data_IF_665974144470
#
_entry.id   IF_665974144470
#
_cell.length_a   1.000
_cell.length_b   1.000
_cell.length_c   1.000
_cell.angle_alpha   90.00
_cell.angle_beta   90.00
_cell.angle_gamma   90.00
#
_symmetry.space_group_name_H-M   'P 1'
#
loop_
_entity.id
_entity.type
_entity.pdbx_description
1 polymer ?
#
# COMPACT_ATOMS: atom_id res chain seq x y z
N UNK A 1 -17.33 -8.29 -0.92
CA UNK A 1 -16.45 -6.48 -0.29
C UNK A 1 -15.52 -6.25 -0.81
N UNK A 2 -14.20 -7.32 -0.84
CA UNK A 2 -12.71 -6.78 -0.86
C UNK A 2 -12.60 -6.33 -2.44
N UNK A 3 -12.97 -7.06 -3.77
CA UNK A 3 -12.61 -6.95 -5.17
C UNK A 3 -13.03 -5.18 -5.09
N UNK A 4 -14.09 -4.60 -4.55
CA UNK A 4 -13.96 -3.12 -5.16
C UNK A 4 -12.88 -2.08 -4.77
N UNK A 5 -12.38 -2.32 -3.97
CA UNK A 5 -11.11 -1.17 -3.59
C UNK A 5 -9.91 -0.83 -4.55
N UNK A 6 -9.34 -1.84 -5.34
CA UNK A 6 -8.90 -1.70 -6.43
C UNK A 6 -9.43 -0.64 -7.74
N UNK A 7 -10.65 -0.20 -7.58
CA UNK A 7 -11.39 0.61 -8.45
C UNK A 7 -11.14 2.12 -8.11
N UNK A 8 -10.66 2.56 -6.96
CA UNK A 8 -10.44 3.44 -6.42
C UNK A 8 -9.10 4.01 -7.05
N UNK A 9 -7.86 3.06 -7.30
CA UNK A 9 -6.88 3.83 -7.61
C UNK A 9 -6.84 3.54 -9.40
N UNK A 10 -6.46 5.12 -9.78
CA UNK A 10 -6.12 5.73 -10.82
C UNK A 10 -4.50 5.45 -11.12
N UNK A 11 -4.17 5.53 -12.78
CA UNK A 11 -2.70 5.31 -12.88
C UNK A 11 -2.63 6.35 -13.96
N UNK A 12 -1.70 6.90 -14.51
CA UNK A 12 -0.92 8.14 -15.71
C UNK A 12 0.35 7.41 -16.02
N UNK A 13 0.70 7.17 -17.37
CA UNK A 13 2.02 7.33 -18.03
C UNK A 13 3.10 7.71 -17.33
N UNK A 14 4.18 7.11 -17.17
CA UNK A 14 5.38 7.02 -16.73
C UNK A 14 6.02 8.23 -17.48
N UNK A 15 6.08 9.42 -17.23
CA UNK A 15 6.88 10.53 -17.96
C UNK A 15 8.27 10.19 -18.52
N UNK A 16 9.18 9.13 -17.83
CA UNK A 16 10.40 8.35 -18.46
C UNK A 16 10.68 7.36 -18.41
N UNK A 17 10.04 6.47 -19.20
CA UNK A 17 10.30 5.12 -19.29
C UNK A 17 11.59 4.78 -19.57
N UNK A 18 12.27 5.50 -20.34
CA UNK A 18 13.74 5.19 -20.56
C UNK A 18 14.53 4.93 -20.21
N UNK A 19 14.39 5.18 -18.82
CA UNK A 19 15.53 5.11 -17.33
C UNK A 19 14.79 4.66 -16.47
N UNK A 20 15.34 3.81 -15.55
CA UNK A 20 14.93 3.31 -14.04
C UNK A 20 15.72 4.91 -13.24
N UNK A 21 13.93 4.92 -12.45
CA UNK A 21 14.16 6.05 -11.04
C UNK A 21 13.16 5.48 -9.94
N UNK A 22 12.96 6.17 -8.48
CA UNK A 22 12.67 5.37 -7.47
C UNK A 22 11.63 6.34 -7.28
N UNK A 23 10.50 5.75 -6.91
CA UNK A 23 9.28 6.64 -6.14
C UNK A 23 9.14 6.14 -4.67
N UNK A 24 8.97 7.25 -3.86
CA UNK A 24 8.88 6.24 -2.51
C UNK A 24 7.77 7.57 -2.21
N UNK A 25 6.39 6.63 -1.75
CA UNK A 25 5.13 7.57 -1.07
C UNK A 25 5.09 7.19 0.31
N UNK A 26 4.78 8.20 1.39
CA UNK A 26 4.98 7.79 2.37
C UNK A 26 3.33 8.20 3.12
N UNK A 27 2.41 7.88 3.37
CA UNK A 27 1.15 7.71 4.11
C UNK A 27 1.24 7.89 5.64
N UNK A 28 1.64 8.90 6.17
CA UNK A 28 1.82 8.50 7.71
C UNK A 28 0.56 8.88 8.52
N UNK A 29 -0.44 9.15 7.53
CA UNK A 29 -1.87 8.69 8.85
C UNK A 29 -3.31 7.65 8.68
N UNK A 30 -2.61 6.27 8.51
CA UNK A 30 -2.83 4.79 8.11
C UNK A 30 -3.34 4.46 9.24
N UNK A 31 -4.89 4.37 8.80
CA UNK A 31 -5.64 3.08 10.02
C UNK A 31 -6.53 2.30 9.37
N UNK A 32 -6.75 1.26 10.48
CA UNK A 32 -7.96 0.24 9.62
C UNK A 32 -8.28 -0.35 11.21
N UNK A 33 -9.09 -1.51 11.46
CA UNK A 33 -10.00 -2.07 12.64
C UNK A 33 -9.11 -3.13 12.89
N UNK A 34 -8.73 -3.60 14.20
CA UNK A 34 -8.39 -4.35 14.85
C UNK A 34 -9.11 -5.65 14.26
N UNK A 35 -9.19 -7.07 13.71
CA UNK A 35 -10.42 -8.13 13.39
C UNK A 35 -10.76 -8.79 14.65
N UNK A 36 -10.17 -8.78 16.09
CA UNK A 36 -10.42 -9.56 16.89
C UNK A 36 -11.06 -8.48 18.15
N UNK A 37 -10.53 -7.42 18.23
CA UNK A 37 -11.39 -6.48 19.17
C UNK A 37 -12.12 -5.19 18.52
N UNK A 38 -11.92 -5.12 17.14
CA UNK A 38 -12.58 -3.84 16.61
C UNK A 38 -12.08 -2.17 16.94
N UNK A 39 -11.20 -2.08 17.73
CA UNK A 39 -9.94 -1.49 18.03
C UNK A 39 -9.13 -0.69 16.75
N UNK A 40 -9.06 0.91 16.40
CA UNK A 40 -8.35 1.58 15.55
C UNK A 40 -7.03 0.52 15.92
N UNK A 41 -6.32 0.59 14.33
CA UNK A 41 -4.95 0.10 14.54
C UNK A 41 -4.74 1.49 13.45
N UNK A 42 -3.61 1.87 13.70
CA UNK A 42 -3.10 3.17 13.43
C UNK A 42 -1.21 2.94 12.99
N UNK A 43 -1.09 3.52 11.78
CA UNK A 43 0.73 2.91 11.14
C UNK A 43 0.82 4.27 10.23
N UNK A 44 2.08 3.49 9.39
CA UNK A 44 2.17 4.02 8.23
C UNK A 44 2.70 3.14 7.27
N UNK A 45 1.86 3.51 5.76
CA UNK A 45 2.55 2.74 5.12
C UNK A 45 3.47 3.63 3.95
N UNK A 46 4.29 3.15 3.54
CA UNK A 46 5.54 3.11 3.01
C UNK A 46 5.59 2.58 1.49
N UNK A 47 5.21 3.02 0.21
CA UNK A 47 5.16 2.10 -1.20
C UNK A 47 6.34 2.45 -1.87
N UNK A 48 7.19 2.03 -1.91
CA UNK A 48 8.56 2.35 -2.82
C UNK A 48 8.46 1.41 -4.36
N UNK A 49 8.87 1.98 -5.23
CA UNK A 49 8.95 0.93 -6.52
C UNK A 49 9.48 1.93 -7.33
N UNK A 50 9.83 1.07 -8.74
CA UNK A 50 10.08 1.58 -9.98
C UNK A 50 9.53 1.55 -10.77
N UNK A 51 8.81 2.27 -11.49
CA UNK A 51 7.51 2.25 -12.67
C UNK A 51 8.67 1.43 -13.76
N UNK A 52 7.27 0.44 -14.36
CA UNK A 52 7.40 0.56 -16.00
C UNK A 52 7.12 1.74 -16.78
N UNK A 53 5.82 1.05 -16.94
CA UNK A 53 5.10 2.05 -18.05
C UNK A 53 3.91 3.24 -17.42
N UNK A 54 3.66 2.58 -16.13
CA UNK A 54 2.16 3.79 -15.41
C UNK A 54 2.84 4.05 -14.03
N UNK A 55 2.85 4.94 -13.72
CA UNK A 55 2.90 5.41 -11.99
C UNK A 55 1.47 5.64 -11.51
N UNK A 56 1.25 5.60 -10.21
CA UNK A 56 -0.42 5.96 -9.46
C UNK A 56 -0.29 7.25 -9.53
N UNK A 57 -1.64 7.60 -9.61
CA UNK A 57 -2.06 9.23 -9.31
C UNK A 57 -2.26 9.02 -7.71
N UNK A 58 -1.89 9.50 -6.96
CA UNK A 58 -1.47 10.11 -5.32
C UNK A 58 -3.15 10.36 -4.30
N UNK A 59 -3.70 11.22 -5.09
CA UNK A 59 -5.55 11.16 -4.37
C UNK A 59 -6.30 10.32 -4.27
N UNK A 60 -6.15 9.52 -5.80
CA UNK A 60 -6.93 8.10 -5.91
C UNK A 60 -6.05 7.39 -4.84
N UNK A 61 -4.81 6.99 -4.47
CA UNK A 61 -4.30 6.17 -3.97
C UNK A 61 -4.21 6.81 -2.13
N UNK A 62 -4.36 7.55 -1.85
CA UNK A 62 -4.96 7.91 -0.58
C UNK A 62 -6.40 7.87 -0.51
N UNK A 63 -7.22 7.56 -1.50
CA UNK A 63 -8.76 7.05 -1.24
C UNK A 63 -8.58 5.69 -1.14
N UNK A 64 -7.81 4.98 -1.82
CA UNK A 64 -7.86 3.73 -1.56
C UNK A 64 -6.65 2.98 0.02
N UNK A 65 -5.69 4.30 0.56
CA UNK A 65 -5.18 3.87 1.71
C UNK A 65 -6.61 3.82 2.72
N UNK A 66 -7.72 4.98 2.77
CA UNK A 66 -8.80 5.43 3.46
C UNK A 66 -9.64 4.51 3.85
N UNK A 67 -9.90 3.76 1.83
CA UNK A 67 -10.67 2.98 2.49
C UNK A 67 -10.62 1.78 3.52
N UNK A 68 -9.66 1.74 4.03
CA UNK A 68 -9.31 0.29 5.25
C UNK A 68 -9.88 1.46 6.68
N UNK A 69 -10.10 2.25 6.67
CA UNK A 69 -9.88 2.70 8.22
C UNK A 69 -11.26 2.03 9.14
N UNK A 70 -12.41 1.37 8.47
CA UNK A 70 -13.29 0.33 9.32
C UNK A 70 -13.27 -0.75 8.41
N UNK A 71 -12.29 -1.50 8.11
CA UNK A 71 -11.69 -2.61 8.16
C UNK A 71 -11.25 -3.67 9.02
N UNK A 72 -11.77 -4.67 9.66
CA UNK A 72 -11.18 -5.74 10.26
C UNK A 72 -9.96 -6.47 9.52
N UNK A 73 -8.98 -6.07 9.66
CA UNK A 73 -7.45 -6.75 8.57
C UNK A 73 -6.14 -6.76 9.57
N UNK A 74 -5.83 -7.71 9.57
CA UNK A 74 -4.04 -8.62 10.15
C UNK A 74 -3.19 -7.31 9.03
N UNK A 75 -2.30 -6.87 10.08
CA UNK A 75 -1.11 -6.12 9.16
C UNK A 75 -0.63 -6.60 8.24
N UNK A 76 -0.18 -8.10 8.23
CA UNK A 76 0.42 -8.90 7.20
C UNK A 76 -0.29 -8.91 6.22
N UNK A 77 -1.63 -9.22 6.34
CA UNK A 77 -2.79 -9.37 5.02
C UNK A 77 -3.11 -7.66 4.28
N UNK A 78 -2.72 -6.73 5.16
CA UNK A 78 -3.15 -5.69 4.68
C UNK A 78 -2.09 -5.19 3.68
N UNK A 79 -0.67 -5.28 3.96
CA UNK A 79 0.52 -5.23 4.23
C UNK A 79 0.84 -6.23 2.51
N UNK A 80 0.47 -7.22 2.61
CA UNK A 80 0.22 -7.92 1.07
C UNK A 80 -0.49 -7.78 0.18
N UNK A 81 -2.12 -7.72 0.54
CA UNK A 81 -2.89 -6.60 0.01
C UNK A 81 -2.39 -5.75 -0.82
N UNK A 82 -2.32 -4.55 0.04
CA UNK A 82 -1.82 -2.73 -0.56
C UNK A 82 -1.08 -3.56 -2.11
N UNK A 83 0.46 -4.32 -1.61
CA UNK A 83 1.52 -4.74 -2.74
C UNK A 83 0.36 -5.44 -3.99
N UNK A 84 -0.24 -6.43 -4.06
CA UNK A 84 -0.88 -6.92 -4.98
C UNK A 84 -1.62 -6.19 -5.91
N UNK A 85 -2.75 -5.31 -5.31
CA UNK A 85 -3.22 -4.15 -5.95
C UNK A 85 -2.47 -3.30 -6.52
N UNK A 86 -1.44 -3.04 -5.90
CA UNK A 86 -0.77 -2.16 -6.97
C UNK A 86 0.12 -2.63 -7.99
N UNK A 87 0.73 -3.61 -7.38
CA UNK A 87 1.33 -4.43 -8.75
C UNK A 87 0.76 -5.27 -9.69
N UNK A 88 -0.60 -5.13 -9.66
CA UNK A 88 -1.76 -6.04 -10.50
C UNK A 88 -2.26 -4.57 -11.44
N UNK A 89 -2.38 -2.98 -11.17
CA UNK A 89 -2.34 -1.80 -11.79
C UNK A 89 -1.14 -1.30 -12.44
N UNK A 90 0.00 -1.33 -11.83
CA UNK A 90 1.57 -0.55 -12.18
C UNK A 90 2.38 -1.35 -13.34
N UNK A 91 2.00 -2.98 -12.84
CA UNK A 91 2.87 -3.75 -13.33
C UNK A 91 4.86 -2.77 -13.48
N UNK A 92 4.90 -2.60 -12.26
CA UNK A 92 6.04 -1.92 -11.53
C UNK A 92 7.14 -2.95 -12.14
N UNK A 93 8.59 -2.57 -11.99
CA UNK A 93 10.12 -3.24 -12.13
C UNK A 93 10.19 -4.15 -10.68
N UNK A 94 9.88 -3.43 -9.99
CA UNK A 94 10.10 -3.69 -8.62
C UNK A 94 9.09 -2.76 -8.13
N UNK A 95 8.41 -3.23 -6.65
CA UNK A 95 7.75 -2.59 -5.46
C UNK A 95 8.17 -2.55 -4.05
N UNK A 96 8.16 -2.52 -3.06
CA UNK A 96 8.15 -2.57 -1.82
C UNK A 96 6.98 -1.79 -1.31
N UNK A 97 6.59 -2.55 -0.17
CA UNK A 97 5.29 -2.02 0.71
C UNK A 97 5.57 -2.50 1.74
N UNK A 98 5.96 -0.85 2.84
CA UNK A 98 6.36 -1.60 4.21
C UNK A 98 5.33 -0.96 5.27
N UNK A 99 4.65 -1.32 5.83
CA UNK A 99 3.77 -1.09 7.15
C UNK A 99 4.57 -1.14 8.41
N UNK A 100 4.37 0.25 8.98
CA UNK A 100 5.05 0.60 10.17
C UNK A 100 3.63 0.69 11.45
N UNK A 101 3.43 0.00 12.05
CA UNK A 101 1.90 -0.17 12.76
C UNK A 101 2.65 -0.19 14.26
N UNK A 102 1.81 1.07 14.93
CA UNK A 102 1.97 1.47 16.75
C UNK A 102 0.62 0.44 17.00
N UNK A 103 1.43 -0.48 18.35
CA UNK A 103 0.77 -0.80 19.45
C UNK A 103 -0.40 -1.88 19.12
N UNK A 104 0.15 -2.85 19.79
CA UNK A 104 -0.54 -3.44 21.24
C UNK A 104 0.21 -4.21 22.01
N UNK A 105 0.08 -3.62 23.37
CA UNK A 105 1.05 -4.06 24.54
C UNK A 105 1.96 -3.38 24.46
N UNK A 106 2.83 -1.92 24.00
CA UNK A 106 4.10 -1.79 23.58
C UNK A 106 4.40 -2.41 22.52
N UNK A 107 4.10 -3.18 21.78
CA UNK A 107 4.36 -4.09 20.90
C UNK A 107 4.97 -3.54 19.39
N UNK A 108 5.22 -3.11 18.44
CA UNK A 108 5.77 -2.00 17.15
C UNK A 108 6.09 -3.41 16.41
N UNK A 109 4.77 -3.36 14.82
CA UNK A 109 5.13 -4.60 14.09
C UNK A 109 5.65 -3.74 13.06
N UNK A 110 6.82 -4.05 11.98
CA UNK A 110 6.96 -3.97 11.04
C UNK A 110 6.77 -4.98 9.84
N UNK A 111 6.08 -4.65 9.19
CA UNK A 111 5.73 -6.02 8.35
C UNK A 111 6.34 -5.08 6.44
N UNK A 112 6.88 -6.18 5.70
CA UNK A 112 7.61 -5.60 4.53
C UNK A 112 6.98 -6.82 3.10
N UNK A 113 6.35 -6.10 2.21
CA UNK A 113 6.43 -7.74 1.24
C UNK A 113 6.80 -6.97 0.02
N UNK A 114 7.33 -7.67 -0.74
CA UNK A 114 8.37 -7.09 -1.74
C UNK A 114 7.60 -8.14 -3.12
N UNK A 115 7.48 -7.17 -4.35
CA UNK A 115 7.70 -7.47 -5.52
C UNK A 115 8.63 -7.55 -6.58
N UNK A 116 9.53 -8.39 -7.34
CA UNK A 116 10.64 -8.22 -8.18
C UNK A 116 9.98 -9.18 -9.93
N UNK A 117 9.64 -7.87 -10.24
CA UNK A 117 9.39 -8.78 -12.00
C UNK A 117 10.66 -9.87 -11.91
N UNK A 118 10.46 -10.89 -12.57
CA UNK A 118 10.90 -12.24 -12.86
C UNK A 118 11.49 -12.54 -14.57
#
# INVERSE_FOLDING_TARGET
MHKDKIKLLEIFDNPYPGRDYSIVHTAEEFTSLCPVTGHPDFGKIIISYIPDKKCVELKSMKYYLQSYRNEGIFFEALTNKILDDLVKILKPRNMIVTGEFKNRGGIRSTIKAEYLKK
#
